data_IF_090990073517
#
_entry.id   IF_090990073517
#
_cell.length_a   1.000
_cell.length_b   1.000
_cell.length_c   1.000
_cell.angle_alpha   90.00
_cell.angle_beta   90.00
_cell.angle_gamma   90.00
#
_symmetry.space_group_name_H-M   'P 1'
#
loop_
_entity.id
_entity.type
_entity.pdbx_description
1 polymer ?
#
# COMPACT_ATOMS: atom_id res chain seq x y z
N UNK A 1 -19.26 -6.61 3.91
CA UNK A 1 -17.61 -5.91 3.81
C UNK A 1 -17.05 -7.29 2.78
N UNK A 2 -16.64 -6.31 1.63
CA UNK A 2 -16.23 -7.34 0.52
C UNK A 2 -15.06 -8.41 1.74
N UNK A 3 -15.25 -9.98 1.10
CA UNK A 3 -13.80 -10.82 1.65
C UNK A 3 -12.99 -10.92 0.37
N UNK A 4 -11.56 -10.48 0.28
CA UNK A 4 -10.69 -10.48 -0.48
C UNK A 4 -9.35 -11.40 -0.75
N UNK A 5 -8.95 -11.73 -1.75
CA UNK A 5 -7.44 -12.25 -1.94
C UNK A 5 -6.98 -11.72 -2.41
N UNK A 6 -5.74 -11.50 -1.76
CA UNK A 6 -4.28 -10.82 -2.51
C UNK A 6 -3.45 -11.29 -2.94
N UNK A 7 -2.90 -11.18 -3.99
CA UNK A 7 -1.45 -12.24 -4.86
C UNK A 7 -0.75 -11.04 -4.79
N UNK A 8 0.88 -11.75 -4.91
CA UNK A 8 2.21 -11.17 -5.94
C UNK A 8 2.55 -12.21 -7.18
N UNK A 9 2.16 -11.45 -8.42
CA UNK A 9 3.06 -12.05 -9.21
C UNK A 9 4.57 -11.83 -9.60
N UNK A 10 5.04 -10.75 -8.84
CA UNK A 10 5.93 -10.54 -9.25
C UNK A 10 7.38 -10.83 -8.33
N UNK A 11 7.80 -12.43 -8.04
CA UNK A 11 8.53 -12.58 -7.08
C UNK A 11 9.58 -12.94 -7.82
N UNK A 12 9.93 -12.32 -9.06
CA UNK A 12 10.87 -12.05 -9.60
C UNK A 12 11.67 -10.27 -8.81
N UNK A 13 10.75 -9.64 -8.68
CA UNK A 13 11.31 -8.71 -7.94
C UNK A 13 11.68 -8.45 -6.24
N UNK A 14 10.47 -9.01 -5.69
CA UNK A 14 10.47 -9.31 -4.01
C UNK A 14 9.50 -10.06 -3.71
N UNK A 15 10.28 -10.46 -2.67
CA UNK A 15 9.48 -12.04 -2.10
C UNK A 15 8.52 -11.64 -0.74
N UNK A 16 7.56 -12.62 -0.61
CA UNK A 16 6.92 -12.16 0.93
C UNK A 16 7.64 -12.61 2.11
N UNK A 17 7.93 -12.07 3.14
CA UNK A 17 9.17 -12.55 4.15
C UNK A 17 8.01 -11.47 5.25
N UNK A 18 7.64 -12.26 5.66
CA UNK A 18 6.39 -11.73 6.95
C UNK A 18 7.14 -11.34 8.16
N UNK A 19 8.26 -12.22 8.65
CA UNK A 19 9.29 -11.97 9.67
C UNK A 19 9.51 -10.17 9.85
N UNK A 20 9.48 -9.64 8.81
CA UNK A 20 9.26 -8.35 9.25
C UNK A 20 8.45 -7.27 9.56
N UNK A 21 7.26 -7.87 10.02
CA UNK A 21 5.71 -7.48 10.62
C UNK A 21 6.25 -7.61 11.85
N UNK A 22 5.41 -6.69 12.86
CA UNK A 22 5.09 -7.39 14.28
C UNK A 22 3.85 -8.01 14.45
N UNK A 23 3.23 -7.91 13.15
CA UNK A 23 1.42 -8.70 13.33
C UNK A 23 1.24 -8.91 11.91
N UNK A 24 2.05 -9.99 11.59
CA UNK A 24 1.48 -10.91 10.25
C UNK A 24 0.18 -11.33 10.22
N UNK A 25 -0.75 -10.75 9.35
CA UNK A 25 -1.78 -10.98 9.57
C UNK A 25 -2.91 -11.66 8.17
N UNK A 26 -3.46 -12.39 7.98
CA UNK A 26 -4.18 -12.81 6.88
C UNK A 26 -5.76 -13.70 7.22
N UNK A 27 -6.53 -13.32 6.88
CA UNK A 27 -7.50 -13.31 6.88
C UNK A 27 -8.77 -12.21 5.85
N UNK A 28 -10.04 -12.68 5.26
CA UNK A 28 -10.82 -12.29 4.46
C UNK A 28 -10.97 -10.59 5.00
N UNK A 29 -10.63 -9.83 5.61
CA UNK A 29 -10.87 -8.71 6.51
C UNK A 29 -9.75 -7.61 6.86
N UNK A 30 -9.09 -8.35 7.27
CA UNK A 30 -7.38 -8.04 7.37
C UNK A 30 -6.35 -8.66 7.18
N UNK A 31 -5.81 -7.90 6.03
CA UNK A 31 -4.10 -8.48 5.56
C UNK A 31 -3.30 -7.63 6.01
N UNK A 32 -1.93 -8.31 6.14
CA UNK A 32 -0.74 -7.81 6.87
C UNK A 32 0.01 -8.44 6.20
N UNK A 33 0.85 -8.04 4.67
CA UNK A 33 2.04 -8.71 4.81
C UNK A 33 2.97 -7.81 4.13
N UNK A 34 4.63 -8.64 4.58
CA UNK A 34 5.75 -8.07 3.94
C UNK A 34 5.84 -8.07 2.72
N UNK A 35 7.01 -7.69 2.35
CA UNK A 35 7.93 -8.22 0.83
C UNK A 35 9.11 -7.63 1.45
N UNK A 36 10.06 -8.46 0.78
CA UNK A 36 11.46 -8.19 1.24
C UNK A 36 12.41 -7.81 -0.72
N UNK A 37 13.16 -6.81 -1.31
CA UNK A 37 13.46 -7.00 -2.39
C UNK A 37 14.80 -7.68 -2.68
N UNK A 38 14.69 -8.57 -3.65
CA UNK A 38 16.07 -9.87 -3.70
C UNK A 38 17.20 -9.30 -3.40
N UNK A 39 17.14 -7.82 -3.60
CA UNK A 39 18.56 -7.38 -3.42
C UNK A 39 18.97 -6.87 -1.79
N UNK A 40 17.60 -6.91 -1.65
CA UNK A 40 17.65 -6.55 0.27
C UNK A 40 17.85 -5.14 0.92
N UNK A 41 17.61 -4.29 -0.62
CA UNK A 41 17.77 -2.80 -0.39
C UNK A 41 16.25 -2.39 -0.22
N UNK A 42 15.51 -2.57 -0.49
CA UNK A 42 13.93 -2.10 0.13
C UNK A 42 13.21 -3.50 0.62
N UNK A 43 11.88 -2.93 1.69
CA UNK A 43 11.03 -3.94 1.94
C UNK A 43 9.85 -2.90 1.89
N UNK A 44 8.78 -3.83 1.51
CA UNK A 44 7.40 -3.55 1.18
C UNK A 44 6.58 -3.60 1.85
N UNK A 45 5.20 -3.03 2.71
CA UNK A 45 4.62 -3.50 3.57
C UNK A 45 3.27 -3.36 2.59
N UNK A 46 2.55 -4.56 2.55
CA UNK A 46 0.96 -4.36 2.15
C UNK A 46 -0.03 -4.63 3.21
N UNK A 47 -1.11 -3.82 3.40
CA UNK A 47 -1.97 -3.53 4.24
C UNK A 47 -3.54 -3.41 3.81
N UNK A 48 -4.90 -4.08 3.78
CA UNK A 48 -5.68 -4.62 3.28
C UNK A 48 -6.64 -4.44 4.51
N UNK A 49 -7.55 -3.68 4.80
CA UNK A 49 -8.42 -3.34 6.12
C UNK A 49 -9.66 -3.36 5.61
N UNK A 50 -11.17 -4.07 5.88
CA UNK A 50 -12.30 -4.01 5.64
C UNK A 50 -12.98 -4.03 7.01
N UNK A 51 -14.15 -2.75 7.50
CA UNK A 51 -14.24 -2.89 8.24
C UNK A 51 -15.21 -1.30 8.57
N UNK A 52 -16.44 -1.33 9.39
CA UNK A 52 -17.98 -0.70 9.81
C UNK A 52 -17.61 0.63 9.72
N UNK A 53 -16.54 0.64 10.17
CA UNK A 53 -16.02 2.39 10.58
C UNK A 53 -15.04 3.10 9.53
N UNK A 54 -14.96 2.15 8.43
CA UNK A 54 -14.18 2.42 6.83
C UNK A 54 -15.44 2.85 6.27
N UNK A 55 -16.41 1.86 6.10
CA UNK A 55 -17.99 2.80 5.57
C UNK A 55 -18.29 3.88 6.43
N UNK A 56 -18.53 3.77 7.75
CA UNK A 56 -19.46 4.68 7.89
C UNK A 56 -18.67 6.15 7.87
N UNK A 57 -17.69 6.15 7.94
CA UNK A 57 -17.04 7.41 7.71
C UNK A 57 -16.92 7.86 6.30
N UNK A 58 -16.80 6.43 5.37
CA UNK A 58 -16.49 6.69 3.84
C UNK A 58 -17.74 7.07 3.03
N UNK A 59 -18.51 6.34 3.47
CA UNK A 59 -20.26 6.52 2.28
C UNK A 59 -20.57 8.30 2.27
N UNK A 60 -19.67 8.71 2.98
CA UNK A 60 -20.07 10.21 2.34
C UNK A 60 -18.89 11.03 1.95
N UNK A 61 -17.68 10.05 1.52
CA UNK A 61 -16.75 10.79 0.69
C UNK A 61 -16.49 10.50 -0.60
N UNK A 62 -16.39 10.90 -1.24
CA UNK A 62 -15.67 9.81 -2.57
C UNK A 62 -14.75 9.01 -2.72
N UNK A 63 -14.66 8.52 -3.16
CA UNK A 63 -13.17 7.20 -3.24
C UNK A 63 -11.86 8.07 -3.81
N UNK A 64 -12.24 8.74 -4.30
CA UNK A 64 -10.73 9.85 -4.81
C UNK A 64 -10.26 10.57 -3.97
N UNK A 65 -10.88 11.61 -3.43
CA UNK A 65 -10.87 12.45 -2.05
C UNK A 65 -10.55 11.63 -1.08
N UNK A 66 -11.10 10.56 -0.37
CA UNK A 66 -10.68 9.81 0.70
C UNK A 66 -9.32 8.91 -0.18
N UNK A 67 -8.91 8.47 -1.04
CA UNK A 67 -7.79 7.97 -1.50
C UNK A 67 -6.74 8.66 -1.25
N UNK A 68 -6.79 10.03 -2.04
CA UNK A 68 -5.88 11.36 -1.98
C UNK A 68 -5.38 11.38 -0.76
N UNK A 69 -6.45 11.58 0.02
CA UNK A 69 -6.50 11.92 1.44
C UNK A 69 -5.63 11.25 2.31
N UNK A 70 -5.70 9.85 2.09
CA UNK A 70 -5.42 8.14 3.07
C UNK A 70 -3.57 8.49 2.46
N UNK A 71 -3.06 8.59 1.08
CA UNK A 71 -1.98 8.18 0.79
C UNK A 71 -0.67 9.14 1.20
N UNK A 72 -1.86 10.61 1.58
CA UNK A 72 -0.64 11.86 2.43
C UNK A 72 -0.54 11.55 3.35
N UNK A 73 -1.69 10.52 4.62
CA UNK A 73 -1.39 11.01 5.55
C UNK A 73 -0.36 10.46 6.59
N UNK A 74 0.34 10.63 7.53
CA UNK A 74 1.50 10.34 8.15
C UNK A 74 1.16 8.75 9.14
N UNK A 75 1.71 7.88 8.25
CA UNK A 75 1.48 6.85 9.22
C UNK A 75 2.33 6.59 10.24
N UNK A 76 1.56 5.67 11.45
CA UNK A 76 1.90 6.15 12.67
C UNK A 76 3.19 5.75 13.42
N UNK A 77 3.89 5.04 12.62
CA UNK A 77 5.54 4.31 12.82
C UNK A 77 6.22 5.26 12.20
N UNK A 78 6.05 6.48 11.80
CA UNK A 78 6.85 7.42 10.96
C UNK A 78 6.34 8.59 11.56
N UNK A 79 7.88 8.82 12.73
CA UNK A 79 7.97 10.04 13.13
C UNK A 79 8.25 11.38 12.06
N UNK A 80 8.99 10.84 10.79
CA UNK A 80 8.68 12.01 9.78
C UNK A 80 8.16 11.52 8.42
N UNK A 81 7.19 11.87 7.81
CA UNK A 81 7.50 11.72 6.71
C UNK A 81 6.83 12.83 5.50
N UNK A 82 7.55 12.66 4.55
CA UNK A 82 7.67 14.55 3.67
C UNK A 82 7.01 13.49 2.68
N UNK A 83 6.38 14.21 1.52
CA UNK A 83 5.92 13.91 0.26
C UNK A 83 6.48 14.85 -0.42
N UNK A 84 7.21 13.82 -1.61
CA UNK A 84 8.36 14.71 -2.40
C UNK A 84 7.54 15.04 -3.95
N UNK A 85 6.66 13.86 -4.23
CA UNK A 85 6.14 14.08 -5.66
C UNK A 85 4.49 13.50 -5.23
N UNK A 86 3.47 13.61 -5.88
CA UNK A 86 1.67 13.60 -6.18
C UNK A 86 1.23 14.69 -5.45
N UNK A 87 0.09 13.99 -4.64
CA UNK A 87 -0.47 12.72 -5.00
C UNK A 87 -1.05 12.53 -6.67
N UNK A 88 -0.64 11.17 -7.20
CA UNK A 88 -1.35 11.13 -8.74
C UNK A 88 -2.26 9.98 -8.79
N UNK A 89 -2.64 10.06 -9.73
CA UNK A 89 -3.66 8.53 -10.16
C UNK A 89 -2.85 8.01 -10.90
N UNK A 90 -2.71 6.44 -10.28
CA UNK A 90 -2.02 4.92 -10.76
C UNK A 90 -3.62 4.26 -11.01
N UNK A 91 -2.83 3.65 -12.20
CA UNK A 91 -4.37 2.49 -12.91
C UNK A 91 -3.55 1.65 -13.17
N UNK A 92 -2.68 0.49 -12.33
CA UNK A 92 -2.02 -0.56 -12.69
C UNK A 92 -2.25 -1.94 -12.04
N UNK A 93 -2.92 -2.01 -10.66
CA UNK A 93 -2.73 -3.28 -9.80
C UNK A 93 -4.05 -3.86 -10.68
N UNK A 94 -4.34 -4.94 -10.69
CA UNK A 94 -5.50 -5.71 -11.93
C UNK A 94 -6.41 -5.97 -10.62
N UNK A 95 -7.67 -5.83 -10.43
CA UNK A 95 -8.92 -6.36 -9.67
C UNK A 95 -9.66 -7.10 -10.78
N UNK A 96 -10.90 -7.97 -9.93
CA UNK A 96 -11.96 -8.93 -10.87
C UNK A 96 -12.18 -8.09 -12.10
N UNK A 97 -12.73 -6.84 -12.37
CA UNK A 97 -13.14 -6.30 -13.27
C UNK A 97 -12.04 -5.41 -14.16
N UNK A 98 -11.34 -5.57 -13.98
CA UNK A 98 -9.79 -4.39 -14.49
C UNK A 98 -8.85 -3.91 -13.63
N UNK A 99 -8.96 -2.76 -13.43
CA UNK A 99 -7.90 -1.66 -12.58
C UNK A 99 -8.60 -1.76 -11.28
N UNK A 100 -7.97 -1.87 -9.92
CA UNK A 100 -7.75 -1.24 -8.87
C UNK A 100 -7.25 0.18 -8.60
N UNK A 101 -7.46 1.27 -9.41
CA UNK A 101 -7.23 2.38 -9.43
C UNK A 101 -7.15 3.14 -8.13
N UNK A 102 -5.68 3.88 -7.82
CA UNK A 102 -5.53 4.70 -6.48
C UNK A 102 -4.84 5.62 -6.63
N UNK A 103 -4.18 6.26 -5.46
CA UNK A 103 -3.19 7.88 -5.74
C UNK A 103 -2.14 6.78 -4.94
N UNK A 104 -1.09 7.90 -5.70
CA UNK A 104 0.78 7.23 -5.54
C UNK A 104 1.14 8.34 -4.78
N UNK A 105 2.47 8.53 -3.72
CA UNK A 105 3.09 9.37 -3.85
C UNK A 105 4.55 8.99 -3.75
N UNK A 106 5.30 9.46 -4.25
CA UNK A 106 6.66 9.56 -3.74
C UNK A 106 7.20 10.05 -2.25
N UNK A 107 8.08 9.74 -0.92
CA UNK A 107 7.89 10.26 0.11
C UNK A 107 9.44 10.23 0.42
N UNK A 108 10.44 11.25 1.34
CA UNK A 108 11.24 10.57 2.20
C UNK A 108 10.44 10.68 3.95
N UNK A 109 11.46 10.05 4.67
CA UNK A 109 10.96 9.98 6.02
C UNK A 109 11.55 9.52 7.05
N UNK A 110 11.23 9.08 7.93
CA UNK A 110 12.19 8.10 8.93
C UNK A 110 11.08 7.05 9.88
N UNK A 111 11.60 6.13 9.93
CA UNK A 111 10.80 4.83 10.43
C UNK A 111 11.28 4.37 11.73
N UNK A 112 10.52 4.32 12.87
CA UNK A 112 10.52 3.27 14.05
C UNK A 112 10.64 2.04 13.69
N UNK A 113 12.02 1.09 13.78
CA UNK A 113 11.75 -0.11 13.35
C UNK A 113 11.88 -0.71 14.77
N UNK A 114 11.16 -1.80 14.94
CA UNK A 114 11.11 -2.64 16.02
C UNK A 114 12.27 -2.76 17.42
N UNK A 115 13.05 -3.29 16.30
CA UNK A 115 14.10 -3.91 16.80
C UNK A 115 15.64 -3.24 16.43
N UNK A 116 15.52 -2.02 15.73
CA UNK A 116 16.62 -1.45 15.42
C UNK A 116 16.25 0.65 15.45
N UNK A 117 15.38 0.80 16.18
CA UNK A 117 15.35 2.09 16.26
C UNK A 117 14.79 2.87 15.08
N UNK A 118 15.05 3.96 14.87
CA UNK A 118 14.73 5.15 13.92
C UNK A 118 16.06 5.05 13.23
N UNK A 119 15.16 4.83 11.26
CA UNK A 119 16.19 4.74 10.56
C UNK A 119 15.50 5.50 9.26
N UNK A 120 16.06 7.01 8.25
CA UNK A 120 15.94 6.82 7.67
C UNK A 120 15.21 6.15 6.28
N UNK A 121 14.49 6.68 5.47
CA UNK A 121 14.05 6.08 4.20
C UNK A 121 13.53 6.98 2.98
N UNK A 122 13.68 6.34 1.91
CA UNK A 122 12.31 6.92 0.65
C UNK A 122 11.97 6.06 0.21
N UNK A 123 10.54 6.16 -0.41
CA UNK A 123 9.63 5.80 -0.89
C UNK A 123 8.85 5.58 -1.60
N UNK A 124 8.07 5.01 -2.34
CA UNK A 124 6.64 5.09 -2.90
C UNK A 124 5.20 4.60 -1.75
N UNK A 125 4.61 5.01 -1.51
CA UNK A 125 3.17 4.77 -1.52
C UNK A 125 1.65 4.82 -2.76
N UNK A 126 1.50 3.63 -2.61
CA UNK A 126 -0.13 3.79 -3.34
C UNK A 126 -1.11 3.56 -1.70
N UNK A 127 -2.43 4.35 -2.08
CA UNK A 127 -3.50 4.15 -1.20
C UNK A 127 -4.46 4.51 -2.49
N UNK A 128 -5.63 3.15 -2.05
CA UNK A 128 -7.23 3.82 -2.47
C UNK A 128 -8.40 2.92 -1.10
N UNK A 129 -9.03 3.84 -1.00
CA UNK A 129 -9.97 3.44 -0.47
C UNK A 129 -11.35 3.30 -0.60
N UNK A 130 -12.36 2.88 -0.48
CA UNK A 130 -13.49 2.49 -1.28
C UNK A 130 -14.84 2.63 0.18
N UNK A 131 -14.97 3.55 0.16
CA UNK A 131 -16.17 4.19 1.00
C UNK A 131 -17.62 3.23 1.26
N UNK A 132 -17.99 3.03 0.29
CA UNK A 132 -19.42 1.91 0.24
C UNK A 132 -19.13 0.82 0.56
N UNK A 133 -17.79 0.47 0.17
CA UNK A 133 -17.07 -0.89 0.67
C UNK A 133 -16.74 -1.51 2.21
N UNK A 134 -16.35 0.01 2.77
CA UNK A 134 -15.77 0.09 3.90
C UNK A 134 -14.31 -0.67 4.03
N UNK A 135 -13.80 -0.80 2.94
CA UNK A 135 -12.39 -0.94 2.62
C UNK A 135 -11.05 -0.10 2.53
N UNK A 136 -9.91 -0.07 3.28
CA UNK A 136 -8.83 0.09 2.32
C UNK A 136 -7.71 -0.78 1.64
N UNK A 137 -7.28 -0.38 0.88
CA UNK A 137 -5.70 -0.65 0.59
C UNK A 137 -4.42 -0.10 0.29
N UNK A 138 -3.68 -0.31 1.41
CA UNK A 138 -2.36 0.68 1.36
C UNK A 138 -1.47 -0.24 1.14
N UNK A 139 -0.17 0.01 0.23
CA UNK A 139 1.28 -0.15 -0.24
C UNK A 139 2.37 0.64 0.32
N UNK A 140 2.98 0.02 0.67
CA UNK A 140 3.94 0.95 1.37
C UNK A 140 6.16 0.39 0.65
N UNK A 141 6.57 0.76 -0.09
CA UNK A 141 7.31 0.62 -0.48
C UNK A 141 8.83 1.44 0.69
N UNK A 142 9.52 0.86 1.21
CA UNK A 142 10.82 1.80 2.08
C UNK A 142 11.93 1.21 1.63
N UNK A 143 12.71 2.12 0.95
CA UNK A 143 14.32 1.89 0.61
C UNK A 143 14.91 2.54 0.95
N UNK A 144 16.58 1.98 1.59
CA UNK A 144 17.53 2.91 2.37
C UNK A 144 17.69 3.92 1.01
N UNK A 145 18.19 5.37 1.30
CA UNK A 145 18.41 6.46 0.74
C UNK A 145 19.62 6.04 -0.40
N UNK A 146 18.95 6.05 -1.69
CA UNK A 146 19.96 6.04 -2.66
C UNK A 146 19.43 4.85 -3.60
N UNK A 147 18.54 3.91 -2.74
CA UNK A 147 17.81 3.15 -3.64
C UNK A 147 16.46 2.76 -3.56
N UNK A 148 16.36 3.90 -3.88
CA UNK A 148 14.66 3.98 -4.48
C UNK A 148 14.92 2.92 -6.01
N UNK A 149 14.27 2.21 -6.27
CA UNK A 149 13.78 1.96 -7.77
C UNK A 149 13.54 3.39 -8.74
N UNK A 150 13.28 2.68 -9.83
CA UNK A 150 12.51 3.96 -10.49
C UNK A 150 11.03 3.78 -10.75
N UNK A 151 10.10 4.43 -10.93
CA UNK A 151 8.78 4.56 -10.92
C UNK A 151 7.89 3.87 -12.08
N UNK A 152 9.29 3.37 -13.07
CA UNK A 152 8.36 2.17 -13.89
C UNK A 152 8.88 0.86 -13.08
N UNK A 153 9.60 0.43 -11.97
CA UNK A 153 9.74 -0.38 -11.28
C UNK A 153 8.74 -0.36 -10.14
N UNK A 154 8.40 0.67 -10.00
CA UNK A 154 7.32 0.84 -8.39
C UNK A 154 6.20 0.28 -9.39
N UNK A 155 5.58 0.81 -10.92
CA UNK A 155 4.62 0.14 -11.02
C UNK A 155 4.41 -1.14 -11.88
N UNK A 156 5.80 -1.76 -11.80
CA UNK A 156 5.85 -3.15 -12.19
C UNK A 156 5.77 -3.92 -11.05
N UNK A 157 5.66 -3.40 -9.83
CA UNK A 157 5.41 -4.18 -8.70
C UNK A 157 3.74 -4.27 -8.34
N UNK A 158 3.30 -2.45 -8.60
CA UNK A 158 1.63 -2.76 -8.45
C UNK A 158 1.17 -3.70 -9.46
N UNK A 159 1.43 -3.47 -10.61
CA UNK A 159 1.06 -4.58 -11.54
C UNK A 159 0.77 -6.31 -11.79
N UNK A 160 1.67 -6.44 -10.35
CA UNK A 160 2.30 -7.54 -10.13
C UNK A 160 1.29 -7.71 -8.53
N UNK A 161 0.47 -6.69 -7.97
CA UNK A 161 -0.28 -6.81 -6.85
C UNK A 161 -1.44 -7.59 -7.34
N UNK A 162 -2.41 -8.33 -7.57
CA UNK A 162 -4.03 -9.08 -7.81
C UNK A 162 -5.23 -8.98 -6.80
N UNK A 163 -5.83 -8.29 -6.53
CA UNK A 163 -6.78 -8.06 -5.88
C UNK A 163 -8.09 -8.89 -6.31
N UNK A 164 -8.95 -9.86 -5.53
CA UNK A 164 -9.70 -10.25 -5.68
C UNK A 164 -11.12 -10.68 -4.87
N UNK A 165 -12.13 -10.88 -5.24
CA UNK A 165 -13.04 -10.61 -4.63
C UNK A 165 -14.18 -9.60 -4.54
N UNK A 166 -14.45 -8.77 -4.97
CA UNK A 166 -14.57 -7.41 -5.16
C UNK A 166 -14.21 -6.71 -6.34
N UNK A 167 -15.25 -6.04 -7.17
CA UNK A 167 -14.71 -4.45 -8.09
C UNK A 167 -14.61 -3.28 -7.23
N UNK A 168 -13.79 -2.66 -7.55
CA UNK A 168 -13.65 -1.58 -7.55
C UNK A 168 -13.98 -0.25 -7.83
N UNK A 169 -14.78 -0.90 -9.08
CA UNK A 169 -14.70 0.36 -10.05
C UNK A 169 -14.06 1.40 -10.45
N UNK A 170 -14.19 2.50 -11.09
CA UNK A 170 -13.77 3.88 -11.36
C UNK A 170 -13.38 4.82 -10.41
N UNK A 171 -12.24 5.63 -10.02
CA UNK A 171 -12.38 6.20 -9.19
C UNK A 171 -13.24 7.72 -8.89
#
# INVERSE_FOLDING_TARGET
MPSVTISNERTDIWQQDDSLLSVPMETSFLINRAYLFNDKTCQGVLRYKSSRDIHENGKNTSDSSASSSLVQEQPSNYPAYTITSGPTVVDTIPDDSGTFAGYEVSYTGTVTFTNSGDSEITGYRFSRQLGEQGATLDILLMCTPGNLPDLQTWHNLLSGTRVAGFDAGAM
#
